data_IF_757944413482
#
_entry.id   IF_757944413482
#
_cell.length_a   1.000
_cell.length_b   1.000
_cell.length_c   1.000
_cell.angle_alpha   90.00
_cell.angle_beta   90.00
_cell.angle_gamma   90.00
#
_symmetry.space_group_name_H-M   'P 1'
#
loop_
_entity.id
_entity.type
_entity.pdbx_description
1 polymer ?
#
# COMPACT_ATOMS: atom_id res chain seq x y z
N UNK A 1 -9.69 22.56 1.29
CA UNK A 1 -8.33 23.92 1.70
C UNK A 1 -8.12 23.99 3.20
N UNK A 2 -9.15 24.59 4.47
CA UNK A 2 -7.98 24.35 5.68
C UNK A 2 -7.69 23.32 6.27
N UNK A 3 -7.87 22.50 6.48
CA UNK A 3 -7.39 21.10 6.16
C UNK A 3 -5.82 20.74 6.01
N UNK A 4 -5.53 20.84 4.34
CA UNK A 4 -4.49 21.00 3.88
C UNK A 4 -3.46 21.68 4.66
N UNK A 5 -3.84 23.29 4.96
CA UNK A 5 -3.28 24.05 4.87
C UNK A 5 -2.75 23.81 6.67
N UNK A 6 -3.29 23.40 7.34
CA UNK A 6 -2.61 22.69 8.77
C UNK A 6 -1.96 21.85 9.02
N UNK A 7 -2.42 20.70 8.24
CA UNK A 7 -1.63 19.22 8.17
C UNK A 7 -0.54 19.71 7.75
N UNK A 8 0.07 19.98 6.30
CA UNK A 8 1.56 20.74 5.94
C UNK A 8 1.81 21.74 6.45
N UNK A 9 1.60 22.26 7.82
CA UNK A 9 2.31 23.00 8.88
C UNK A 9 2.36 22.85 9.53
N UNK A 10 1.55 21.23 10.26
CA UNK A 10 2.31 21.04 11.39
C UNK A 10 2.65 19.54 11.18
N UNK A 11 2.72 18.65 10.56
CA UNK A 11 3.27 17.65 10.16
C UNK A 11 4.28 17.44 9.50
N UNK A 12 4.71 15.78 9.27
CA UNK A 12 6.16 16.20 8.34
C UNK A 12 4.87 15.56 6.71
N UNK A 13 5.50 15.06 6.00
CA UNK A 13 5.28 15.49 4.45
C UNK A 13 4.27 14.22 3.99
N UNK A 14 5.02 13.39 4.36
CA UNK A 14 4.51 12.10 4.50
C UNK A 14 3.25 11.77 5.69
N UNK A 15 3.10 12.05 6.69
CA UNK A 15 2.32 12.58 7.67
C UNK A 15 1.02 12.89 7.41
N UNK A 16 1.12 14.18 6.78
CA UNK A 16 0.59 15.37 6.23
C UNK A 16 -0.50 14.27 5.48
N UNK A 17 0.14 14.08 4.41
CA UNK A 17 -0.64 13.27 3.19
C UNK A 17 -1.68 12.38 3.80
N UNK A 18 -0.77 11.59 4.39
CA UNK A 18 -1.58 10.03 5.19
C UNK A 18 -2.74 10.82 5.80
N UNK A 19 -2.74 11.66 6.58
CA UNK A 19 -3.87 11.95 7.56
C UNK A 19 -4.60 13.06 6.57
N UNK A 20 -4.62 13.71 5.32
CA UNK A 20 -5.49 14.28 4.80
C UNK A 20 -6.31 13.34 3.36
N UNK A 21 -5.46 11.75 3.37
CA UNK A 21 -6.36 10.45 3.04
C UNK A 21 -7.20 10.46 3.82
N UNK A 22 -6.92 9.97 5.40
CA UNK A 22 -7.37 9.10 6.38
C UNK A 22 -8.56 9.97 6.63
N UNK A 23 -8.58 11.85 6.67
CA UNK A 23 -9.91 12.18 6.68
C UNK A 23 -10.72 12.32 5.75
N UNK A 24 -10.87 11.93 4.42
CA UNK A 24 -11.35 11.50 3.28
C UNK A 24 -11.75 9.90 3.33
N UNK A 25 -11.30 9.09 4.14
CA UNK A 25 -11.93 7.57 4.62
C UNK A 25 -13.00 7.81 5.73
N UNK A 26 -12.87 8.83 6.70
CA UNK A 26 -13.73 9.13 7.53
C UNK A 26 -15.05 9.33 7.37
N UNK A 27 -15.29 10.05 6.54
CA UNK A 27 -16.66 11.27 5.48
C UNK A 27 -16.46 10.10 4.23
N UNK A 28 -15.84 9.04 3.70
CA UNK A 28 -16.69 8.64 2.77
C UNK A 28 -16.60 7.32 2.85
N UNK A 29 -16.17 6.25 3.99
CA UNK A 29 -16.62 4.87 3.99
C UNK A 29 -15.87 3.70 3.49
N UNK A 30 -14.82 4.12 2.67
CA UNK A 30 -14.58 3.03 2.50
C UNK A 30 -12.57 3.21 2.35
N UNK A 31 -12.44 2.13 4.09
CA UNK A 31 -11.20 1.63 4.38
C UNK A 31 -10.55 0.42 3.29
N UNK A 32 -9.00 0.59 3.27
CA UNK A 32 -8.12 -0.74 3.07
C UNK A 32 -8.83 -2.05 3.44
N UNK A 33 -9.88 -2.23 3.89
CA UNK A 33 -10.87 -3.68 4.30
C UNK A 33 -11.54 -3.72 3.02
N UNK A 34 -12.40 -2.71 2.19
CA UNK A 34 -13.02 -3.13 1.27
C UNK A 34 -12.51 -3.48 0.18
N UNK A 35 -11.16 -2.81 -0.28
CA UNK A 35 -10.27 -2.99 -1.40
C UNK A 35 -10.21 -4.52 -1.06
N UNK A 36 -9.70 -4.87 -0.20
CA UNK A 36 -8.75 -6.16 0.33
C UNK A 36 -9.78 -7.21 0.06
N UNK A 37 -10.86 -7.41 0.56
CA UNK A 37 -12.56 -8.04 0.43
C UNK A 37 -12.44 -8.08 -1.11
N UNK A 38 -12.97 -7.16 -1.84
CA UNK A 38 -13.06 -6.52 -2.88
C UNK A 38 -14.50 -5.84 -3.27
N UNK A 39 -14.58 -5.41 -2.18
CA UNK A 39 -15.69 -4.25 -1.96
C UNK A 39 -16.08 -3.24 -2.70
N UNK A 40 -14.57 -2.85 -3.12
CA UNK A 40 -13.77 -1.82 -3.55
C UNK A 40 -12.70 -2.29 -4.52
N UNK A 41 -12.64 -0.73 -5.20
CA UNK A 41 -11.51 -0.60 -6.25
C UNK A 41 -10.44 0.70 -5.93
N UNK A 42 -9.11 0.67 -5.92
CA UNK A 42 -8.65 1.36 -5.50
C UNK A 42 -9.34 3.32 -6.25
N UNK A 43 -8.84 4.02 -5.34
CA UNK A 43 -9.11 5.39 -6.07
C UNK A 43 -7.94 5.19 -6.88
N UNK A 44 -8.47 5.67 -8.59
CA UNK A 44 -7.59 6.26 -9.60
C UNK A 44 -7.54 8.06 -10.12
N UNK A 45 -9.03 8.26 -9.58
CA UNK A 45 -8.79 10.25 -9.48
C UNK A 45 -7.54 10.52 -9.29
N UNK A 46 -7.50 11.54 -9.83
CA UNK A 46 -6.02 13.20 -9.54
C UNK A 46 -6.38 13.56 -8.24
N UNK A 47 -7.06 14.04 -8.27
CA UNK A 47 -7.81 14.46 -6.81
C UNK A 47 -7.88 13.68 -5.56
N UNK A 48 -7.96 12.45 -5.56
CA UNK A 48 -7.85 11.65 -4.81
C UNK A 48 -6.46 10.95 -4.50
N UNK A 49 -5.16 11.44 -5.38
CA UNK A 49 -3.82 10.98 -4.78
C UNK A 49 -3.31 10.96 -3.38
N UNK A 50 -3.82 11.64 -2.66
CA UNK A 50 -3.62 11.60 -0.88
C UNK A 50 -4.25 10.53 -0.41
N UNK A 51 -5.33 10.21 -0.59
CA UNK A 51 -6.11 8.66 -0.40
C UNK A 51 -5.34 7.71 -0.95
N UNK A 52 -5.01 7.87 -2.32
CA UNK A 52 -4.67 6.48 -2.84
C UNK A 52 -2.95 5.85 -2.31
N UNK A 53 -2.05 7.33 -1.48
CA UNK A 53 -0.85 6.98 -0.46
C UNK A 53 -1.46 6.60 1.00
N UNK A 54 -2.63 7.08 1.47
CA UNK A 54 -2.83 6.57 2.59
C UNK A 54 -3.40 5.20 2.43
N UNK A 55 -3.97 4.35 1.58
CA UNK A 55 -4.50 3.28 1.54
C UNK A 55 -3.38 2.20 0.79
N UNK A 56 -2.12 2.91 0.27
CA UNK A 56 -0.78 2.11 -0.09
C UNK A 56 -0.19 1.85 1.19
N UNK A 57 0.08 3.24 2.12
CA UNK A 57 0.41 2.74 3.49
C UNK A 57 -0.31 1.55 4.47
N UNK A 58 -1.44 1.50 4.31
CA UNK A 58 -2.67 0.71 5.54
C UNK A 58 -2.46 -0.50 4.48
N UNK A 59 -2.19 -0.40 3.09
CA UNK A 59 -1.94 -1.76 2.60
C UNK A 59 -0.69 -2.68 2.88
N UNK A 60 0.33 -1.65 2.80
CA UNK A 60 1.60 -2.22 3.40
C UNK A 60 1.29 -2.70 5.00
N UNK A 61 0.73 -2.02 6.15
CA UNK A 61 0.75 -2.31 7.49
C UNK A 61 0.17 -3.68 7.48
N UNK A 62 -0.65 -3.74 6.56
CA UNK A 62 -1.56 -5.16 7.12
C UNK A 62 -0.95 -6.12 5.69
N UNK A 63 -0.09 -6.27 4.86
CA UNK A 63 0.64 -6.76 4.60
C UNK A 63 2.05 -7.64 5.75
N UNK A 64 2.80 -6.45 6.36
CA UNK A 64 3.43 -6.89 7.37
C UNK A 64 2.23 -7.34 8.57
N UNK A 65 1.30 -7.29 9.02
CA UNK A 65 1.03 -8.34 10.04
C UNK A 65 0.16 -9.33 9.79
N UNK A 66 0.16 -9.84 8.93
CA UNK A 66 -0.42 -10.88 7.93
C UNK A 66 0.47 -11.81 7.43
N UNK A 67 1.44 -11.49 6.57
CA UNK A 67 2.20 -12.08 5.66
C UNK A 67 3.33 -13.09 6.61
N UNK A 68 3.50 -14.23 6.84
CA UNK A 68 4.38 -14.73 7.71
C UNK A 68 5.85 -14.77 7.51
N UNK A 69 6.84 -14.58 8.04
CA UNK A 69 8.56 -14.22 7.83
C UNK A 69 8.87 -15.28 6.63
N UNK A 70 8.10 -16.59 6.99
CA UNK A 70 8.52 -18.19 6.19
C UNK A 70 7.76 -18.16 5.57
N UNK A 71 7.33 -18.33 3.87
CA UNK A 71 6.18 -19.14 3.25
C UNK A 71 5.74 -20.55 3.84
N UNK A 72 7.02 -21.08 4.45
CA UNK A 72 6.65 -22.56 5.39
C UNK A 72 5.40 -22.35 6.36
N UNK A 73 5.25 -21.15 7.27
CA UNK A 73 4.65 -21.43 7.91
C UNK A 73 3.24 -20.43 7.27
N UNK A 74 2.93 -20.63 5.79
CA UNK A 74 1.75 -19.97 5.48
C UNK A 74 0.62 -20.84 6.05
N UNK A 75 -0.44 -20.18 6.32
CA UNK A 75 -1.98 -20.78 6.51
C UNK A 75 -2.34 -21.32 5.03
N UNK A 76 -3.71 -21.33 5.18
CA UNK A 76 -4.50 -21.66 4.25
C UNK A 76 -5.46 -20.28 3.67
N UNK A 77 -5.60 -19.81 4.67
CA UNK A 77 -5.96 -17.85 4.89
C UNK A 77 -4.98 -17.44 4.60
N UNK A 78 -3.54 -17.32 4.71
CA UNK A 78 -2.66 -16.61 4.44
C UNK A 78 -2.36 -16.78 2.78
N UNK A 79 -2.05 -18.04 2.39
CA UNK A 79 -1.87 -18.45 0.92
C UNK A 79 -3.14 -17.19 0.20
N UNK A 80 -4.45 -17.60 0.69
CA UNK A 80 -5.27 -16.36 -0.21
C UNK A 80 -5.23 -14.77 -0.33
N UNK A 81 -5.07 -14.12 1.30
CA UNK A 81 -4.23 -13.37 1.28
C UNK A 81 -2.97 -12.29 0.47
N UNK A 82 -2.03 -13.76 0.57
CA UNK A 82 -1.17 -13.31 -0.42
C UNK A 82 -1.37 -13.22 -2.06
N UNK A 83 -1.75 -14.43 -2.76
CA UNK A 83 -2.60 -13.81 -3.57
C UNK A 83 -3.35 -12.63 -3.76
N UNK A 84 -4.25 -12.56 -3.14
CA UNK A 84 -5.19 -11.47 -2.93
C UNK A 84 -4.17 -9.58 -3.30
N UNK A 85 -3.46 -9.70 -2.61
CA UNK A 85 -2.05 -8.91 -2.11
C UNK A 85 -1.82 -8.36 -3.28
N UNK A 86 -0.96 -9.94 -4.17
CA UNK A 86 -0.30 -9.51 -5.39
C UNK A 86 -1.00 -9.38 -6.60
N UNK A 87 -2.10 -9.22 -6.86
CA UNK A 87 -3.16 -8.99 -7.65
C UNK A 87 -3.52 -7.14 -7.30
N UNK A 88 -3.42 -6.86 -6.15
CA UNK A 88 -3.97 -5.83 -5.95
C UNK A 88 -2.75 -4.89 -5.95
N UNK A 89 -1.41 -5.44 -5.66
CA UNK A 89 -0.34 -4.69 -5.28
C UNK A 89 -0.05 -4.67 -7.36
N UNK A 90 -0.48 -5.40 -8.03
CA UNK A 90 -0.45 -5.23 -9.59
C UNK A 90 -1.59 -4.12 -9.94
N UNK A 91 -2.81 -3.76 -9.67
CA UNK A 91 -3.77 -3.02 -9.82
C UNK A 91 -3.26 -1.72 -9.37
N UNK A 92 -2.81 -1.11 -7.99
CA UNK A 92 -2.29 -0.58 -7.78
C UNK A 92 -0.48 -0.17 -9.04
N UNK A 93 -0.39 -0.77 -8.89
CA UNK A 93 0.88 -0.15 -10.37
C UNK A 93 0.98 0.30 -11.17
N UNK A 94 -0.28 -0.45 -12.05
CA UNK A 94 -1.36 -0.06 -13.28
C UNK A 94 -1.51 1.55 -12.98
N UNK A 95 -2.59 2.04 -12.22
CA UNK A 95 -2.66 3.43 -11.39
C UNK A 95 -1.64 4.34 -11.32
N UNK A 96 -0.63 3.74 -10.41
CA UNK A 96 0.42 4.53 -10.23
C UNK A 96 1.90 3.80 -9.77
N UNK A 97 2.80 3.57 -10.96
CA UNK A 97 3.95 2.66 -9.84
C UNK A 97 4.88 3.33 -8.82
N UNK A 98 5.05 4.45 -8.96
CA UNK A 98 5.63 5.32 -7.39
C UNK A 98 4.57 5.01 -6.16
N UNK A 99 3.39 5.04 -6.25
CA UNK A 99 2.87 4.71 -5.04
C UNK A 99 2.79 3.58 -4.62
N UNK A 100 2.56 2.20 -5.89
CA UNK A 100 2.90 0.75 -5.48
C UNK A 100 4.47 0.42 -4.93
N UNK A 101 5.16 1.26 -5.46
CA UNK A 101 6.93 1.16 -4.77
C UNK A 101 7.14 1.33 -3.42
N UNK A 102 5.91 2.62 -2.88
CA UNK A 102 5.80 2.95 -1.60
C UNK A 102 5.42 1.89 -0.59
N UNK A 103 4.79 0.79 -1.05
CA UNK A 103 4.44 -0.46 -0.43
C UNK A 103 5.18 -1.62 0.09
N UNK A 104 6.38 -1.70 -1.11
CA UNK A 104 7.72 -2.91 -1.60
C UNK A 104 8.71 -1.99 -0.52
N UNK A 105 8.82 -0.82 0.13
CA UNK A 105 9.63 0.53 -0.10
C UNK A 105 10.53 -0.55 1.57
N UNK A 106 12.30 -0.21 1.27
CA UNK A 106 12.99 -0.50 2.74
C UNK A 106 12.03 0.19 3.95
N UNK A 107 12.58 -0.29 4.79
CA UNK A 107 12.47 1.24 5.86
C UNK A 107 14.35 2.44 5.60
N UNK A 108 13.80 2.93 6.56
CA UNK A 108 14.81 4.34 6.51
C UNK A 108 16.07 3.32 6.90
N UNK A 109 16.93 2.46 7.44
CA UNK A 109 18.00 1.61 7.48
C UNK A 109 18.09 0.82 6.41
N UNK A 110 17.13 0.49 5.52
CA UNK A 110 17.47 -0.44 4.27
C UNK A 110 16.89 -1.81 4.07
N UNK A 111 16.35 -2.18 5.17
CA UNK A 111 15.67 -3.41 5.97
C UNK A 111 14.22 -3.59 5.13
N UNK A 112 14.38 -4.62 4.27
CA UNK A 112 13.27 -5.06 3.54
C UNK A 112 11.75 -5.29 4.90
N UNK A 113 11.05 -4.20 4.57
CA UNK A 113 10.12 -4.48 5.67
C UNK A 113 8.89 -5.78 5.43
N UNK A 114 8.66 -5.80 4.35
CA UNK A 114 7.89 -6.79 3.58
C UNK A 114 8.90 -8.63 3.33
N UNK A 115 7.85 -9.66 3.71
CA UNK A 115 8.87 -11.15 3.85
C UNK A 115 9.55 -10.99 2.63
N UNK A 116 10.95 -11.85 2.53
CA UNK A 116 11.35 -11.72 1.07
C UNK A 116 10.75 -12.44 0.27
N UNK A 117 10.05 -13.83 0.57
CA UNK A 117 9.41 -14.55 -0.72
C UNK A 117 8.47 -13.75 -1.05
N UNK A 118 7.83 -13.09 -0.86
CA UNK A 118 6.28 -12.11 -1.11
C UNK A 118 6.73 -11.36 -2.29
N UNK A 119 8.30 -10.70 -1.57
CA UNK A 119 9.23 -9.16 -3.11
C UNK A 119 9.80 -9.86 -4.12
N UNK A 120 10.19 -11.35 -3.85
CA UNK A 120 10.36 -12.32 -4.89
C UNK A 120 9.84 -12.38 -6.09
N UNK A 121 7.90 -12.21 -5.38
CA UNK A 121 6.90 -13.29 -6.03
C UNK A 121 6.27 -11.99 -6.84
N UNK A 122 6.45 -10.65 -5.97
CA UNK A 122 5.63 -9.45 -6.30
C UNK A 122 6.52 -9.44 -7.53
N UNK A 123 8.24 -9.27 -7.27
CA UNK A 123 9.02 -8.60 -8.50
C UNK A 123 9.17 -9.79 -10.13
N UNK A 124 8.46 -10.90 -9.94
CA UNK A 124 8.09 -11.59 -11.01
C UNK A 124 7.24 -10.91 -11.67
N UNK A 125 6.00 -11.14 -10.95
CA UNK A 125 4.49 -10.86 -11.37
C UNK A 125 4.69 -9.12 -11.63
N UNK A 126 5.59 -8.19 -11.67
CA UNK A 126 6.26 -7.12 -11.70
C UNK A 126 7.31 -6.16 -12.11
N UNK A 127 8.00 -6.93 -13.03
CA UNK A 127 9.41 -6.39 -12.85
C UNK A 127 9.65 -5.02 -12.95
N UNK A 128 8.78 -4.27 -13.30
CA UNK A 128 9.20 -2.55 -13.26
C UNK A 128 9.26 -2.28 -12.01
N UNK A 129 8.64 -3.02 -11.03
CA UNK A 129 8.69 -2.37 -9.75
C UNK A 129 9.80 -2.31 -9.19
N UNK A 130 10.37 -3.38 -9.49
CA UNK A 130 11.80 -3.61 -9.32
C UNK A 130 12.83 -2.96 -10.12
N UNK A 131 13.05 -2.65 -11.13
CA UNK A 131 13.38 -1.69 -12.45
C UNK A 131 14.16 -0.48 -11.74
N UNK A 132 13.13 0.15 -11.37
CA UNK A 132 13.70 1.28 -10.61
C UNK A 132 14.08 1.85 -9.02
N UNK A 133 14.51 0.39 -8.57
CA UNK A 133 15.10 0.53 -7.24
C UNK A 133 16.99 0.20 -7.59
N UNK A 134 16.93 -0.03 -8.96
CA UNK A 134 18.74 0.17 -9.24
C UNK A 134 19.02 1.41 -9.42
#
# INVERSE_FOLDING_TARGET
>A
ETLKVLAHGTLTPRHATAFCGYVKIVRSRFGIEAIVKGDARWPNRLEDRDLLYYLAESFRGRLIKELPVSKEHMSAAGRQTAYRAKSLLVQLAEISVEVAQTVIAADDDGNPVLPSWFLVEAARDMPRLVEARR
#
